data_IF_208263018093
#
_entry.id   IF_208263018093
#
_cell.length_a   1.000
_cell.length_b   1.000
_cell.length_c   1.000
_cell.angle_alpha   90.00
_cell.angle_beta   90.00
_cell.angle_gamma   90.00
#
_symmetry.space_group_name_H-M   'P 1'
#
loop_
_entity.id
_entity.type
_entity.pdbx_description
1 polymer ?
#
# COMPACT_ATOMS: atom_id res chain seq x y z
N UNK A 1 1.09 -12.50 11.50
CA UNK A 1 0.57 -11.54 12.60
C UNK A 1 0.22 -10.68 11.82
N UNK A 2 -1.17 -9.87 12.33
CA UNK A 2 -1.99 -8.91 11.32
C UNK A 2 -1.26 -7.67 11.70
N UNK A 3 -0.55 -6.80 11.25
CA UNK A 3 -0.65 -5.35 11.39
C UNK A 3 -1.58 -4.37 11.84
N UNK A 4 -2.65 -4.78 11.39
CA UNK A 4 -4.01 -3.86 11.63
C UNK A 4 -4.29 -4.00 13.36
N UNK A 5 -4.27 -5.02 13.62
CA UNK A 5 -4.65 -6.04 14.84
C UNK A 5 -3.93 -5.56 16.08
N UNK A 6 -2.25 -5.23 15.75
CA UNK A 6 -1.47 -5.02 16.45
C UNK A 6 -1.28 -3.57 17.07
N UNK A 7 -1.96 -3.13 15.89
CA UNK A 7 -1.88 -1.04 16.20
C UNK A 7 -3.35 -0.57 16.28
N UNK A 8 -4.40 -1.27 16.22
CA UNK A 8 -5.84 -0.75 16.69
C UNK A 8 -6.19 -1.03 17.21
N UNK A 9 -5.48 -2.46 18.41
CA UNK A 9 -6.33 -2.33 19.72
C UNK A 9 -5.02 -2.12 20.84
N UNK A 10 -4.09 -1.26 20.80
CA UNK A 10 -3.16 -1.39 21.69
C UNK A 10 -2.61 0.37 21.79
N UNK A 11 -3.42 1.16 21.00
CA UNK A 11 -2.81 2.51 21.23
C UNK A 11 -4.25 3.66 20.72
N UNK A 12 -4.19 4.85 21.82
CA UNK A 12 -5.25 5.90 21.79
C UNK A 12 -5.07 6.43 20.36
N UNK A 13 -6.20 7.35 20.05
CA UNK A 13 -6.39 7.43 19.05
C UNK A 13 -5.62 8.63 18.09
N UNK A 14 -4.67 9.60 18.92
CA UNK A 14 -3.33 10.49 18.54
C UNK A 14 -2.32 9.85 18.49
N UNK A 15 -1.64 8.77 19.21
CA UNK A 15 -0.63 8.24 18.98
C UNK A 15 -0.50 7.14 17.64
N UNK A 16 -2.12 6.79 17.50
CA UNK A 16 -2.75 5.35 15.95
C UNK A 16 -2.21 6.60 14.76
N UNK A 17 -2.34 8.04 15.02
CA UNK A 17 -2.39 8.44 13.75
C UNK A 17 -0.79 8.99 13.36
N UNK A 18 -0.18 9.56 14.59
CA UNK A 18 1.05 9.82 14.32
C UNK A 18 2.07 8.39 14.24
N UNK A 19 1.79 7.31 14.41
CA UNK A 19 2.37 5.67 13.94
C UNK A 19 2.11 5.90 12.42
N UNK A 20 0.70 5.89 12.14
CA UNK A 20 0.25 6.27 10.29
C UNK A 20 1.50 7.05 10.17
N UNK A 21 1.25 8.26 10.39
CA UNK A 21 1.87 9.14 9.33
C UNK A 21 3.28 8.91 9.76
N UNK A 22 3.97 8.17 10.36
CA UNK A 22 5.40 8.12 10.43
C UNK A 22 5.61 6.90 9.32
N UNK A 23 4.61 5.94 9.26
CA UNK A 23 4.69 4.42 8.45
C UNK A 23 4.63 4.94 6.96
N UNK A 24 3.25 5.86 6.46
CA UNK A 24 3.33 6.34 5.30
C UNK A 24 4.76 7.07 4.63
N UNK A 25 4.85 8.34 5.54
CA UNK A 25 6.30 8.73 5.35
C UNK A 25 7.23 7.90 4.65
N UNK A 26 7.73 6.67 5.68
CA UNK A 26 8.44 5.62 5.37
C UNK A 26 8.47 5.18 4.13
N UNK A 27 7.21 4.93 3.79
CA UNK A 27 6.31 3.61 2.95
C UNK A 27 6.57 4.74 1.48
N UNK A 28 6.52 5.62 1.58
CA UNK A 28 6.07 6.54 0.41
C UNK A 28 7.39 7.75 0.12
N UNK A 29 8.56 7.63 0.95
CA UNK A 29 9.86 8.64 0.83
C UNK A 29 10.44 7.94 -0.28
N UNK A 30 11.10 9.22 -1.10
CA UNK A 30 11.16 8.77 -2.06
C UNK A 30 12.95 8.48 -2.46
N UNK A 31 13.42 8.89 -1.27
CA UNK A 31 14.56 9.10 -0.91
C UNK A 31 15.10 8.18 0.24
N UNK A 32 16.30 7.48 -0.04
CA UNK A 32 16.16 6.74 1.16
C UNK A 32 16.80 7.64 2.87
N UNK A 33 17.19 8.80 2.60
CA UNK A 33 17.29 9.53 3.30
C UNK A 33 16.03 9.94 4.07
N UNK A 34 14.79 10.28 3.51
CA UNK A 34 13.58 10.07 3.84
C UNK A 34 13.08 9.03 4.40
N UNK A 35 13.46 7.99 4.20
CA UNK A 35 12.81 6.83 4.71
C UNK A 35 13.52 6.77 6.42
N UNK A 36 15.08 7.09 5.82
CA UNK A 36 16.02 7.07 7.30
C UNK A 36 15.66 7.73 8.27
N UNK A 37 14.81 8.86 7.92
CA UNK A 37 14.76 10.01 9.18
C UNK A 37 13.20 9.61 9.71
N UNK A 38 12.16 9.12 9.00
CA UNK A 38 11.08 8.16 9.43
C UNK A 38 11.21 6.98 10.43
N UNK A 39 11.99 6.16 10.21
CA UNK A 39 12.26 5.25 10.79
C UNK A 39 13.32 5.47 12.06
N UNK A 40 13.92 6.45 12.14
CA UNK A 40 14.52 7.29 13.21
C UNK A 40 13.61 7.74 14.06
N UNK A 41 12.69 8.67 14.06
CA UNK A 41 11.73 9.07 14.59
C UNK A 41 10.70 7.94 15.32
N UNK A 42 10.72 7.13 14.37
CA UNK A 42 9.77 5.68 14.59
C UNK A 42 10.53 4.98 15.62
N UNK A 43 11.55 4.83 15.46
CA UNK A 43 12.38 4.16 16.79
C UNK A 43 11.85 4.95 18.37
N UNK A 44 12.06 6.43 18.10
CA UNK A 44 12.24 7.28 19.37
C UNK A 44 10.56 7.25 19.62
N UNK A 45 9.60 6.80 18.89
CA UNK A 45 8.53 7.07 19.36
C UNK A 45 7.34 5.93 20.05
N UNK A 46 7.89 4.50 19.23
CA UNK A 46 8.38 3.38 19.53
C UNK A 46 8.93 2.39 18.76
N UNK A 47 9.53 2.10 19.29
CA UNK A 47 10.33 0.97 19.79
C UNK A 47 10.04 -0.31 18.86
N UNK A 48 8.97 -1.12 19.57
CA UNK A 48 8.18 -2.15 18.62
C UNK A 48 7.10 -1.91 17.55
N UNK A 49 7.08 -0.46 17.26
CA UNK A 49 6.87 -0.61 15.89
C UNK A 49 7.60 -0.77 15.15
N UNK A 50 9.01 -0.26 14.94
CA UNK A 50 9.92 -0.18 14.31
C UNK A 50 10.75 -1.44 14.20
N UNK A 51 10.77 -2.35 15.26
CA UNK A 51 11.31 -3.67 15.35
C UNK A 51 10.50 -4.40 13.69
N UNK A 52 8.81 -3.87 14.40
CA UNK A 52 7.93 -4.73 13.13
C UNK A 52 8.44 -4.41 11.81
N UNK A 53 9.03 -3.18 11.24
CA UNK A 53 8.89 -2.51 10.27
C UNK A 53 10.02 -3.16 10.01
N UNK A 54 11.20 -3.16 10.58
CA UNK A 54 12.72 -3.76 10.56
C UNK A 54 12.00 -5.36 9.73
N UNK A 55 11.75 -5.68 10.50
CA UNK A 55 10.81 -7.20 10.52
C UNK A 55 9.90 -7.69 8.98
N UNK A 56 9.71 -6.54 8.23
CA UNK A 56 8.55 -6.72 7.69
C UNK A 56 9.39 -6.71 5.83
N UNK A 57 10.14 -6.77 5.63
CA UNK A 57 10.96 -6.97 4.28
C UNK A 57 10.64 -5.50 3.70
N UNK A 58 11.20 -4.11 4.44
CA UNK A 58 10.84 -2.87 3.72
C UNK A 58 11.14 -2.98 2.50
N UNK A 59 12.25 -4.23 1.81
CA UNK A 59 12.86 -3.17 0.77
C UNK A 59 11.27 -3.97 -0.60
N UNK A 60 10.26 -4.53 -0.24
CA UNK A 60 9.28 -4.93 -1.03
C UNK A 60 7.86 -4.11 -0.86
N UNK A 61 8.49 -2.90 0.24
CA UNK A 61 6.87 -1.91 -0.20
C UNK A 61 7.56 -1.22 -0.09
N UNK A 62 8.42 -0.21 0.42
CA UNK A 62 8.97 1.15 1.07
C UNK A 62 9.27 1.22 -0.23
N UNK A 63 9.16 2.99 -0.90
CA UNK A 63 9.37 3.47 -2.49
C UNK A 63 11.05 3.75 -2.39
N UNK A 64 11.46 4.43 -1.28
CA UNK A 64 12.84 4.16 -1.35
C UNK A 64 14.24 3.73 -1.32
N UNK A 65 13.09 2.28 -0.79
CA UNK A 65 14.39 1.04 -1.13
C UNK A 65 14.32 -0.12 -2.02
N UNK A 66 13.12 -0.11 -2.79
CA UNK A 66 12.50 -0.96 -4.10
C UNK A 66 13.78 -0.78 -5.08
N UNK A 67 14.43 -1.71 -5.45
CA UNK A 67 15.58 -1.92 -6.02
C UNK A 67 15.71 -1.15 -7.67
N UNK A 68 14.32 -0.86 -8.16
CA UNK A 68 13.57 -0.55 -9.94
C UNK A 68 13.04 0.91 -9.57
N UNK A 69 12.93 1.52 -10.56
CA UNK A 69 12.24 2.58 -10.95
C UNK A 69 10.97 1.94 -11.07
N UNK A 70 9.89 2.09 -9.63
CA UNK A 70 8.72 2.32 -9.50
C UNK A 70 7.99 3.52 -10.10
N UNK A 71 7.71 3.36 -11.44
CA UNK A 71 7.04 4.24 -12.20
C UNK A 71 5.68 4.93 -11.26
N UNK A 72 6.13 5.41 -11.26
CA UNK A 72 5.04 6.36 -9.97
C UNK A 72 4.20 6.81 -10.24
N UNK A 73 3.53 5.85 -11.51
CA UNK A 73 1.79 6.34 -11.32
C UNK A 73 1.44 6.25 -9.83
N UNK A 74 1.13 7.72 -8.85
CA UNK A 74 0.62 7.71 -7.92
C UNK A 74 -0.64 7.85 -7.73
N UNK A 75 -1.52 6.94 -8.23
CA UNK A 75 -2.81 6.57 -7.93
C UNK A 75 -3.46 5.15 -7.38
N UNK A 76 -3.50 4.94 -6.17
CA UNK A 76 -4.37 4.30 -5.58
C UNK A 76 -5.45 3.92 -6.38
N UNK A 77 -5.87 4.30 -7.60
CA UNK A 77 -7.40 4.18 -8.56
C UNK A 77 -6.83 2.68 -9.00
N UNK A 78 -5.93 2.04 -9.30
CA UNK A 78 -5.62 0.51 -10.49
C UNK A 78 -5.99 -0.07 -9.03
N UNK A 79 -5.52 0.18 -7.80
CA UNK A 79 -5.77 -1.10 -6.65
C UNK A 79 -7.17 -0.79 -6.08
N UNK A 80 -7.64 0.72 -5.70
CA UNK A 80 -8.74 0.71 -5.96
C UNK A 80 -10.46 0.13 -6.89
N UNK A 81 -9.94 0.68 -7.84
CA UNK A 81 -10.74 0.22 -8.95
C UNK A 81 -10.77 -1.61 -9.12
N UNK A 82 -9.74 -2.02 -8.75
CA UNK A 82 -9.18 -3.67 -8.58
C UNK A 82 -10.35 -4.27 -7.44
N UNK A 83 -10.26 -3.66 -6.27
CA UNK A 83 -10.69 -3.91 -4.90
C UNK A 83 -12.22 -3.41 -5.13
N UNK A 84 -12.74 -2.52 -6.08
CA UNK A 84 -14.37 -2.92 -6.39
C UNK A 84 -14.34 -3.96 -6.98
N UNK A 85 -14.16 -4.17 -8.01
CA UNK A 85 -14.29 -5.05 -8.98
C UNK A 85 -14.43 -6.65 -8.41
N UNK A 86 -13.45 -7.18 -7.34
CA UNK A 86 -13.67 -8.17 -7.03
C UNK A 86 -14.71 -8.13 -5.88
N UNK A 87 -15.29 -7.11 -5.05
CA UNK A 87 -16.48 -6.71 -4.40
C UNK A 87 -17.56 -6.91 -4.93
N UNK A 88 -17.67 -6.39 -6.13
CA UNK A 88 -18.74 -6.77 -7.21
C UNK A 88 -19.01 -8.04 -7.31
N UNK A 89 -18.11 -8.55 -7.60
CA UNK A 89 -18.06 -10.48 -8.21
C UNK A 89 -17.41 -11.59 -7.40
N UNK A 90 -17.75 -11.14 -6.10
CA UNK A 90 -17.05 -11.97 -5.03
C UNK A 90 -17.98 -13.18 -4.54
N UNK A 91 -19.28 -12.78 -4.61
CA UNK A 91 -20.77 -13.44 -4.92
C UNK A 91 -20.59 -14.64 -5.72
N UNK A 92 -19.99 -14.34 -6.98
CA UNK A 92 -19.85 -15.23 -8.22
C UNK A 92 -19.02 -16.74 -8.27
N UNK A 93 -19.36 -17.88 -8.62
CA UNK A 93 -18.47 -18.79 -8.85
C UNK A 93 -17.20 -18.16 -9.32
N UNK A 94 -15.74 -19.03 -8.93
CA UNK A 94 -14.68 -18.63 -9.41
C UNK A 94 -14.64 -18.27 -10.52
N UNK A 95 -14.85 -19.03 -11.76
CA UNK A 95 -14.80 -18.89 -13.22
C UNK A 95 -15.44 -17.63 -13.82
N UNK A 96 -16.50 -17.11 -13.17
CA UNK A 96 -17.41 -15.91 -13.70
C UNK A 96 -16.50 -14.70 -13.10
N UNK A 97 -15.93 -14.72 -11.58
CA UNK A 97 -15.46 -13.53 -10.91
C UNK A 97 -14.23 -13.25 -11.75
N UNK A 98 -13.37 -14.14 -12.22
CA UNK A 98 -12.20 -14.48 -13.07
C UNK A 98 -12.67 -13.59 -14.44
N UNK A 99 -13.82 -14.25 -15.03
CA UNK A 99 -14.12 -13.50 -16.28
C UNK A 99 -14.49 -12.04 -16.25
N UNK A 100 -15.59 -11.75 -15.22
CA UNK A 100 -15.57 -10.13 -14.86
C UNK A 100 -14.49 -9.41 -14.72
N UNK A 101 -13.36 -10.06 -13.88
CA UNK A 101 -11.65 -8.56 -13.74
C UNK A 101 -11.49 -8.93 -15.14
N UNK A 102 -11.19 -9.69 -15.77
CA UNK A 102 -10.95 -9.87 -17.24
C UNK A 102 -11.64 -9.00 -18.39
N UNK A 103 -13.11 -8.85 -18.01
CA UNK A 103 -13.46 -7.78 -18.69
C UNK A 103 -13.12 -6.30 -18.28
N UNK A 104 -13.06 -6.10 -16.80
CA UNK A 104 -12.99 -4.71 -16.24
C UNK A 104 -11.39 -4.23 -17.09
N UNK A 105 -10.40 -5.07 -16.95
CA UNK A 105 -8.92 -5.00 -17.32
C UNK A 105 -8.62 -5.05 -18.80
N UNK A 106 -9.66 -5.51 -19.41
CA UNK A 106 -9.42 -5.12 -20.72
C UNK A 106 -10.29 -3.48 -21.57
N UNK A 107 -11.71 -3.08 -20.55
CA UNK A 107 -12.07 -2.06 -20.94
C UNK A 107 -11.14 -0.26 -20.11
N UNK A 108 -10.57 -0.82 -19.00
CA UNK A 108 -9.37 -0.22 -18.65
C UNK A 108 -8.41 0.33 -19.53
N UNK A 109 -7.86 -0.87 -20.26
CA UNK A 109 -6.90 -1.07 -21.43
C UNK A 109 -7.47 -0.34 -22.34
N UNK A 110 -8.69 -0.51 -22.94
CA UNK A 110 -8.77 0.52 -23.86
C UNK A 110 -9.42 1.86 -23.81
N UNK A 111 -10.03 2.06 -22.75
CA UNK A 111 -10.06 3.75 -22.39
C UNK A 111 -8.54 4.47 -22.40
N UNK A 112 -7.87 3.59 -21.52
CA UNK A 112 -5.81 4.28 -21.77
C UNK A 112 -5.22 4.66 -23.16
N UNK A 113 -5.91 3.39 -24.08
CA UNK A 113 -5.36 3.53 -25.06
C UNK A 113 -5.83 4.84 -26.04
N UNK A 114 -6.91 4.99 -25.89
CA UNK A 114 -8.17 5.67 -26.82
C UNK A 114 -7.30 7.07 -26.03
N UNK A 115 -7.45 7.17 -24.82
CA UNK A 115 -6.89 8.60 -24.31
C UNK A 115 -5.87 9.21 -24.60
N UNK A 116 -4.68 8.10 -24.66
CA UNK A 116 -3.53 8.34 -25.39
C UNK A 116 -2.79 8.77 -27.19
N UNK A 117 -4.43 8.54 -27.35
CA UNK A 117 -4.38 9.45 -28.86
C UNK A 117 -5.30 10.46 -29.30
#
# INVERSE_FOLDING_TARGET
MNFKETITGKFNIAVRRKLLQLLDAAAYGLKIEDYRKAIAELWCFSQQVAEWVEDSDPDHWANALFPRERYGELHSNCAKSFNSWILEACNLPIVQMVDHIKVQIMEMMYKRRNEAS
#
